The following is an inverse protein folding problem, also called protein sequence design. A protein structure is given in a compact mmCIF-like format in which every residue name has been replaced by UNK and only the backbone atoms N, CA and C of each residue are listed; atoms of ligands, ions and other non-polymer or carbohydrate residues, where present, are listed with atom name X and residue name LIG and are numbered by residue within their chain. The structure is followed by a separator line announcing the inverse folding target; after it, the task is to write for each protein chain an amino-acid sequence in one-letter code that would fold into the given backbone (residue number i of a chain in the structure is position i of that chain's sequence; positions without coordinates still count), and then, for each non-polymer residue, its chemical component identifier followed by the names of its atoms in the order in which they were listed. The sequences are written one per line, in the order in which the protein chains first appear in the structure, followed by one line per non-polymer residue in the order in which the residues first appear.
data_IF_631932996535
#
_entry.id   IF_631932996535
#
_cell.length_a   1.000
_cell.length_b   1.000
_cell.length_c   1.000
_cell.angle_alpha   90.00
_cell.angle_beta   90.00
_cell.angle_gamma   90.00
#
_symmetry.space_group_name_H-M   'P 1'
#
loop_
_entity.id
_entity.type
_entity.pdbx_description
1 polymer ?
#
# COMPACT_ATOMS: atom_id res chain seq x y z
N UNK A 1 25.02 -22.52 12.46
CA UNK A 1 23.70 -22.62 13.49
C UNK A 1 22.71 -22.86 13.16
N UNK A 2 21.97 -23.89 13.00
CA UNK A 2 21.11 -24.44 12.32
C UNK A 2 19.54 -24.37 13.26
N UNK A 3 18.53 -23.36 13.03
CA UNK A 3 17.94 -23.26 13.22
C UNK A 3 16.37 -23.76 13.16
N UNK A 4 16.68 -24.79 12.84
CA UNK A 4 15.16 -25.82 12.83
C UNK A 4 14.70 -26.88 13.63
N UNK A 5 15.66 -26.62 15.07
CA UNK A 5 15.69 -27.70 16.27
C UNK A 5 14.42 -27.29 17.21
N UNK A 6 13.32 -26.19 17.00
CA UNK A 6 12.50 -25.27 17.92
C UNK A 6 11.25 -26.30 18.09
N UNK A 7 10.84 -26.82 17.55
CA UNK A 7 9.02 -27.56 17.24
C UNK A 7 8.62 -28.73 17.58
N UNK A 8 9.78 -29.55 18.73
CA UNK A 8 9.26 -30.74 18.59
C UNK A 8 8.91 -30.81 20.49
N UNK A 9 7.70 -30.88 21.09
CA UNK A 9 7.95 -31.91 22.33
C UNK A 9 6.32 -31.32 22.57
N UNK A 10 5.86 -32.48 22.72
CA UNK A 10 4.83 -32.87 23.58
C UNK A 10 2.84 -32.61 23.12
N UNK A 11 2.23 -33.38 22.83
CA UNK A 11 0.68 -33.70 22.69
C UNK A 11 0.50 -34.13 24.50
N UNK A 12 -0.13 -32.98 24.82
CA UNK A 12 -0.80 -33.42 26.14
C UNK A 12 -2.20 -33.42 25.86
N UNK A 13 -2.76 -34.82 25.68
CA UNK A 13 -4.13 -34.27 25.90
C UNK A 13 -4.96 -33.94 26.99
N UNK A 14 -5.52 -32.59 27.65
CA UNK A 14 -6.29 -32.68 28.57
C UNK A 14 -7.76 -32.10 28.15
N UNK A 15 -8.72 -32.85 27.73
CA UNK A 15 -10.14 -32.63 28.22
C UNK A 15 -10.22 -31.37 29.39
N UNK A 16 -10.19 -30.19 28.57
CA UNK A 16 -10.22 -28.99 30.17
C UNK A 16 -11.52 -28.38 29.31
N UNK A 17 -12.38 -28.08 29.85
CA UNK A 17 -13.37 -27.06 29.85
C UNK A 17 -13.27 -25.26 28.74
N UNK A 18 -13.84 -25.48 27.49
CA UNK A 18 -13.40 -24.49 26.66
C UNK A 18 -14.40 -22.93 27.43
N UNK A 19 -13.33 -22.97 28.57
CA UNK A 19 -13.86 -20.97 28.74
C UNK A 19 -13.70 -20.25 28.02
N UNK A 20 -14.37 -20.03 26.56
CA UNK A 20 -14.04 -18.66 26.18
C UNK A 20 -13.66 -17.58 26.29
N UNK A 21 -12.30 -17.41 26.41
CA UNK A 21 -11.69 -16.22 26.07
C UNK A 21 -12.52 -15.21 25.33
N UNK A 22 -13.21 -14.34 25.53
CA UNK A 22 -13.55 -13.15 24.83
C UNK A 22 -12.97 -12.52 24.82
N UNK A 23 -11.51 -12.20 24.15
CA UNK A 23 -10.50 -11.21 23.91
C UNK A 23 -11.38 -9.90 23.82
N UNK A 24 -11.00 -9.31 24.88
CA UNK A 24 -11.47 -7.52 24.63
C UNK A 24 -10.86 -6.86 23.45
N UNK A 25 -12.34 -7.00 22.90
CA UNK A 25 -12.11 -6.19 21.37
C UNK A 25 -10.97 -4.66 22.15
N UNK A 26 -9.99 -4.47 21.24
CA UNK A 26 -9.82 -3.32 21.83
C UNK A 26 -10.83 -2.16 21.50
N UNK A 27 -11.33 -1.43 22.31
CA UNK A 27 -12.29 -0.22 21.90
C UNK A 27 -11.48 1.07 21.43
N UNK A 28 -11.46 1.16 20.31
CA UNK A 28 -10.54 2.16 19.26
C UNK A 28 -11.18 3.64 20.15
N UNK A 29 -10.36 3.82 21.26
CA UNK A 29 -10.59 5.15 21.47
C UNK A 29 -10.89 6.44 20.56
N UNK A 30 -11.53 6.78 20.14
CA UNK A 30 -12.04 8.19 19.17
C UNK A 30 -11.32 8.85 19.87
N UNK A 31 -9.96 9.04 19.36
CA UNK A 31 -9.41 10.56 19.42
C UNK A 31 -9.75 11.52 19.11
N UNK A 32 -10.23 12.74 20.18
CA UNK A 32 -10.25 14.09 19.40
C UNK A 32 -9.51 14.59 18.68
N UNK A 33 -9.54 14.74 17.22
CA UNK A 33 -8.99 15.44 16.41
C UNK A 33 -9.48 17.23 15.80
N UNK A 34 -8.34 17.69 15.85
CA UNK A 34 -8.93 19.33 15.74
C UNK A 34 -9.98 19.63 14.43
N UNK A 35 -9.53 18.78 13.30
CA UNK A 35 -10.28 18.39 12.01
C UNK A 35 -10.49 16.94 11.93
N UNK A 36 -11.34 16.61 11.20
CA UNK A 36 -11.42 15.58 11.08
C UNK A 36 -10.67 14.65 9.58
N UNK A 37 -9.76 13.94 9.41
CA UNK A 37 -9.11 13.40 8.53
C UNK A 37 -10.25 11.80 7.97
N UNK A 38 -10.63 12.09 6.69
CA UNK A 38 -10.79 11.53 5.44
C UNK A 38 -10.12 10.23 5.67
N UNK A 39 -10.82 8.86 5.43
CA UNK A 39 -9.95 7.89 4.97
C UNK A 39 -10.02 8.02 3.67
N UNK A 40 -8.85 7.70 2.83
CA UNK A 40 -8.75 7.56 1.41
C UNK A 40 -8.92 6.27 1.12
N UNK A 41 -9.70 6.31 -0.16
CA UNK A 41 -10.24 4.55 0.09
C UNK A 41 -10.34 4.55 -1.99
N UNK A 42 -10.30 3.61 -2.27
CA UNK A 42 -10.22 3.12 -4.09
C UNK A 42 -11.49 2.00 -3.96
N UNK A 43 -12.03 2.06 -4.66
CA UNK A 43 -13.48 1.22 -5.10
C UNK A 43 -12.78 -0.33 -5.69
N UNK A 44 -13.66 -1.46 -5.41
CA UNK A 44 -12.54 -2.83 -4.95
C UNK A 44 -13.65 -3.08 -6.82
N UNK A 45 -13.49 -3.69 -8.45
CA UNK A 45 -14.12 -3.81 -8.71
C UNK A 45 -14.99 -4.68 -8.77
N UNK A 46 -16.05 -5.01 -8.63
CA UNK A 46 -17.33 -5.85 -8.19
C UNK A 46 -17.58 -6.32 -6.83
N UNK A 47 -17.06 -5.54 -6.34
CA UNK A 47 -17.75 -5.16 -4.78
C UNK A 47 -18.34 -3.63 -4.79
N UNK A 48 -19.09 -3.50 -3.48
CA UNK A 48 -19.50 -2.61 -3.19
C UNK A 48 -18.17 -2.15 -1.34
N UNK A 49 -17.48 -2.47 -1.57
CA UNK A 49 -16.50 -2.51 -0.44
C UNK A 49 -15.65 -1.89 -1.37
N UNK A 50 -14.67 -0.89 -0.56
CA UNK A 50 -13.84 -0.59 -0.72
C UNK A 50 -12.47 -0.32 -0.05
N UNK A 51 -11.56 -0.38 -1.17
CA UNK A 51 -10.39 -0.58 0.07
C UNK A 51 -9.46 0.87 0.10
N UNK A 52 -9.07 0.77 1.84
CA UNK A 52 -8.53 1.85 2.37
C UNK A 52 -7.31 2.25 2.38
N UNK A 53 -6.90 3.19 1.48
CA UNK A 53 -5.32 3.51 1.21
C UNK A 53 -4.57 3.85 2.57
N UNK A 54 -3.66 3.62 3.27
CA UNK A 54 -2.63 4.08 3.96
C UNK A 54 -1.51 4.33 3.33
N UNK A 55 -0.77 3.70 2.74
CA UNK A 55 0.60 3.99 1.98
C UNK A 55 0.68 3.83 0.70
N UNK A 56 1.42 4.44 0.17
CA UNK A 56 1.80 4.25 -1.42
C UNK A 56 3.39 4.18 -1.57
N UNK A 57 4.04 3.14 -1.86
CA UNK A 57 5.49 2.80 -1.93
C UNK A 57 5.29 2.64 -3.56
N UNK A 58 6.44 3.67 -4.08
CA UNK A 58 6.51 3.68 -5.81
C UNK A 58 8.10 3.31 -5.66
N UNK A 59 8.60 2.57 -6.56
CA UNK A 59 9.64 2.34 -7.01
C UNK A 59 10.40 2.99 -8.54
N UNK A 60 11.34 3.99 -7.84
CA UNK A 60 11.36 4.51 -9.36
C UNK A 60 12.65 4.25 -10.28
N UNK A 61 12.94 3.82 -11.16
CA UNK A 61 14.04 3.48 -12.15
C UNK A 61 13.87 1.70 -12.32
N UNK A 62 12.35 1.40 -12.09
CA UNK A 62 12.11 -0.34 -12.46
C UNK A 62 12.43 -0.64 -13.47
N UNK A 63 11.84 -0.24 -14.44
CA UNK A 63 12.00 -0.60 -16.15
C UNK A 63 13.38 -0.10 -16.61
N UNK A 64 14.30 -1.33 -16.80
CA UNK A 64 15.70 -0.74 -17.17
C UNK A 64 15.54 0.43 -18.70
N UNK A 65 14.52 -0.04 -19.37
CA UNK A 65 14.00 1.10 -20.57
C UNK A 65 14.05 2.36 -20.65
N UNK A 66 13.24 2.88 -19.48
CA UNK A 66 12.82 3.71 -18.56
C UNK A 66 14.19 4.69 -18.31
N UNK A 67 14.61 3.76 -17.18
CA UNK A 67 15.83 4.40 -16.78
C UNK A 67 17.32 4.99 -17.77
N UNK A 68 16.96 4.09 -18.87
CA UNK A 68 18.05 4.65 -20.13
C UNK A 68 17.48 5.90 -20.88
N UNK A 69 16.21 6.19 -20.72
CA UNK A 69 15.85 6.93 -21.34
C UNK A 69 15.86 8.37 -20.27
N UNK A 70 15.77 8.03 -19.00
CA UNK A 70 15.88 9.34 -17.98
C UNK A 70 17.32 9.81 -17.84
N UNK A 71 18.43 8.88 -18.73
CA UNK A 71 19.82 9.21 -18.96
C UNK A 71 20.36 8.76 -17.24
N UNK A 72 19.57 7.59 -16.80
CA UNK A 72 20.56 6.85 -15.95
C UNK A 72 21.02 5.25 -16.43
N UNK A 73 21.90 5.14 -15.61
CA UNK A 73 22.54 4.14 -16.19
C UNK A 73 22.17 2.76 -15.27
N UNK A 74 21.27 1.66 -15.55
CA UNK A 74 21.02 1.01 -14.96
C UNK A 74 21.62 -0.72 -14.25
N UNK A 75 22.71 -0.57 -14.97
CA UNK A 75 23.85 -1.69 -14.59
C UNK A 75 24.51 -0.68 -12.98
N UNK A 76 24.39 0.43 -13.25
CA UNK A 76 25.37 1.22 -12.00
C UNK A 76 24.42 1.94 -10.37
N UNK A 77 23.44 1.99 -11.27
CA UNK A 77 22.13 2.51 -9.88
C UNK A 77 20.81 1.65 -10.08
N UNK A 78 20.92 1.06 -9.45
CA UNK A 78 19.71 0.22 -8.24
C UNK A 78 18.59 1.13 -8.51
N UNK A 79 17.35 0.29 -8.63
CA UNK A 79 15.85 1.12 -8.71
C UNK A 79 16.10 1.93 -6.90
N UNK A 80 15.22 2.71 -6.86
CA UNK A 80 14.63 3.11 -5.21
C UNK A 80 13.26 3.51 -4.94
N UNK A 81 13.18 3.91 -3.86
CA UNK A 81 11.80 3.52 -3.11
C UNK A 81 11.52 4.89 -2.94
N UNK A 82 10.39 5.46 -3.22
CA UNK A 82 9.64 6.68 -2.47
C UNK A 82 8.68 6.31 -2.14
N UNK A 83 7.74 7.61 -1.59
CA UNK A 83 5.95 7.50 -0.99
C UNK A 83 5.62 8.58 -1.77
N UNK A 84 4.44 8.40 -2.29
CA UNK A 84 3.27 9.57 -2.33
C UNK A 84 2.72 10.16 -1.43
N UNK A 85 2.06 11.18 -1.03
CA UNK A 85 1.10 11.07 -0.07
C UNK A 85 -0.09 10.65 -0.54
N UNK A 86 -1.23 9.61 0.63
CA UNK A 86 -2.28 9.41 -0.30
C UNK A 86 -3.78 10.18 -0.50
N UNK A 87 -3.40 11.27 0.09
CA UNK A 87 -4.80 12.10 -0.56
C UNK A 87 -4.25 12.83 -1.92
N UNK A 88 -3.27 12.48 -2.28
CA UNK A 88 -2.95 12.63 -4.38
C UNK A 88 -3.38 11.83 -5.09
N UNK A 89 -4.34 10.55 -4.66
CA UNK A 89 -4.92 9.99 -5.44
C UNK A 89 -5.99 10.55 -6.12
N UNK A 90 -6.00 10.47 -7.74
CA UNK A 90 -7.01 10.88 -8.45
C UNK A 90 -7.65 9.38 -8.90
N UNK A 91 -8.72 8.98 -8.61
CA UNK A 91 -9.68 7.71 -8.98
C UNK A 91 -10.33 8.35 -10.47
N UNK A 92 -10.28 7.51 -11.35
CA UNK A 92 -11.01 7.93 -12.70
C UNK A 92 -11.33 6.99 -13.18
N UNK A 93 -12.76 6.83 -13.20
CA UNK A 93 -13.51 5.43 -13.94
C UNK A 93 -13.47 4.96 -14.49
N UNK A 94 -13.44 3.35 -14.79
CA UNK A 94 -12.71 2.59 -15.87
C UNK A 94 -14.12 2.87 -17.25
N UNK A 95 -13.24 3.66 -18.22
CA UNK A 95 -14.15 3.84 -19.56
C UNK A 95 -14.94 5.64 -19.57
N UNK A 96 -13.86 6.30 -18.52
CA UNK A 96 -14.00 7.53 -18.58
C UNK A 96 -12.39 8.68 -18.74
N UNK A 97 -12.78 9.83 -18.93
CA UNK A 97 -11.60 10.70 -19.23
C UNK A 97 -11.97 11.50 -17.63
N UNK A 98 -10.27 11.89 -17.62
CA UNK A 98 -10.84 13.16 -16.33
C UNK A 98 -9.36 14.53 -16.50
N UNK A 99 -9.26 15.27 -16.43
CA UNK A 99 -8.76 16.07 -16.57
C UNK A 99 -7.47 16.32 -15.41
N UNK A 100 -6.71 16.33 -15.87
CA UNK A 100 -5.48 16.39 -14.40
C UNK A 100 -4.73 17.84 -14.58
N UNK A 101 -4.67 18.82 -13.78
CA UNK A 101 -4.25 20.15 -13.79
C UNK A 101 -2.76 19.83 -14.10
N UNK A 102 -2.02 20.73 -15.26
CA UNK A 102 -0.82 20.63 -14.92
C UNK A 102 -0.04 21.55 -14.17
N UNK A 103 1.02 21.05 -13.49
CA UNK A 103 1.57 21.83 -12.51
C UNK A 103 2.11 23.33 -12.80
N UNK A 104 2.02 24.53 -12.33
CA UNK A 104 1.88 25.63 -12.93
C UNK A 104 3.47 25.59 -12.62
N UNK A 105 4.62 25.08 -11.48
CA UNK A 105 5.85 25.59 -11.77
C UNK A 105 6.73 24.56 -12.47
N UNK A 106 6.65 23.80 -13.11
CA UNK A 106 7.30 22.87 -13.80
C UNK A 106 6.72 22.97 -15.27
N UNK A 107 8.02 22.77 -16.69
CA UNK A 107 7.48 22.65 -17.64
C UNK A 107 8.10 21.25 -18.33
N UNK A 108 8.67 20.71 -16.96
CA UNK A 108 8.92 19.08 -17.68
C UNK A 108 8.13 17.94 -16.61
N UNK A 109 6.62 17.84 -17.36
CA UNK A 109 5.81 16.87 -16.01
C UNK A 109 4.97 15.12 -17.05
N UNK A 110 6.11 14.49 -16.41
CA UNK A 110 5.98 13.06 -17.19
C UNK A 110 4.79 12.40 -16.61
N UNK A 111 3.59 11.58 -17.50
CA UNK A 111 2.96 10.93 -16.81
C UNK A 111 3.58 9.44 -16.86
N UNK A 112 3.51 8.85 -16.54
CA UNK A 112 3.82 7.41 -16.00
C UNK A 112 2.92 6.26 -16.25
N UNK A 113 3.11 4.83 -16.76
CA UNK A 113 1.66 3.84 -16.76
C UNK A 113 2.66 3.07 -16.06
N UNK A 114 2.16 2.63 -14.73
CA UNK A 114 2.41 1.61 -13.81
C UNK A 114 1.42 0.66 -12.90
N UNK A 115 1.80 -0.68 -13.47
CA UNK A 115 1.68 -1.54 -12.36
C UNK A 115 1.40 -1.23 -10.90
N UNK A 116 0.40 -1.68 -9.85
CA UNK A 116 -0.26 -0.99 -8.38
C UNK A 116 -0.06 -2.77 -7.76
N UNK A 117 0.68 -3.06 -6.96
CA UNK A 117 0.45 -4.43 -6.32
C UNK A 117 -0.24 -3.67 -4.85
N UNK A 118 -1.20 -4.43 -4.53
CA UNK A 118 -2.27 -4.20 -3.07
C UNK A 118 -1.71 -5.46 -2.25
N UNK A 119 -1.01 -5.20 -0.85
CA UNK A 119 -0.63 -6.11 -0.19
C UNK A 119 -1.54 -6.17 1.13
N UNK A 120 -2.33 -7.04 1.03
CA UNK A 120 -2.97 -6.98 2.54
C UNK A 120 -2.48 -7.13 3.77
#
# INVERSE_FOLDING_TARGET
MDRRHFFQSSALVTTGAVVGCATPGIAQQSVKTPFPVAAVTIPIVGSDAQFPVRRIYCIGRNYRAHAIEMGSNPDREPPFFFQKPTDSIQFVKTGTIADHPYPSLTKNYHYEAELVLQSA
#
